data_IF_650469933179
#
_entry.id   IF_650469933179
#
_cell.length_a   1.000
_cell.length_b   1.000
_cell.length_c   1.000
_cell.angle_alpha   90.00
_cell.angle_beta   90.00
_cell.angle_gamma   90.00
#
_symmetry.space_group_name_H-M   'P 1'
#
loop_
_entity.id
_entity.type
_entity.pdbx_description
1 polymer ?
#
# COMPACT_ATOMS: atom_id res chain seq x y z
N UNK A 1 12.78 9.79 0.12
CA UNK A 1 11.81 10.44 1.15
C UNK A 1 10.31 10.16 0.18
N UNK A 2 9.47 9.92 1.27
CA UNK A 2 8.21 9.48 0.23
C UNK A 2 7.60 10.88 0.06
N UNK A 3 6.93 10.98 -0.74
CA UNK A 3 6.37 12.14 -1.33
C UNK A 3 4.89 11.71 -2.01
N UNK A 4 3.92 12.77 -1.89
CA UNK A 4 2.62 12.88 -2.01
C UNK A 4 2.75 13.98 -2.85
N UNK A 5 2.82 14.57 -3.26
CA UNK A 5 2.59 15.72 -4.27
C UNK A 5 3.57 16.37 -5.13
N UNK A 6 3.70 16.98 -6.02
CA UNK A 6 4.71 17.84 -6.26
C UNK A 6 5.43 18.26 -5.39
N UNK A 7 5.18 19.38 -4.69
CA UNK A 7 5.86 20.50 -3.56
C UNK A 7 6.36 19.87 -2.43
N UNK A 8 6.20 18.36 -1.87
CA UNK A 8 6.78 17.37 -1.33
C UNK A 8 8.23 16.89 -1.77
N UNK A 9 8.09 16.68 -3.46
CA UNK A 9 8.55 16.28 -3.94
C UNK A 9 10.12 17.40 -4.14
N UNK A 10 9.79 18.90 -4.34
CA UNK A 10 10.65 19.68 -3.94
C UNK A 10 11.09 20.12 -2.86
N UNK A 11 10.58 20.19 -2.09
CA UNK A 11 10.76 19.89 -0.70
C UNK A 11 11.88 18.93 -0.47
N UNK A 12 11.79 17.83 -0.47
CA UNK A 12 12.82 16.36 -0.64
C UNK A 12 14.23 16.86 -1.46
N UNK A 13 14.10 16.85 -2.12
CA UNK A 13 14.76 17.69 -3.37
C UNK A 13 16.00 18.54 -2.20
N UNK A 14 15.32 19.82 -2.05
CA UNK A 14 15.52 20.70 -1.20
C UNK A 14 17.06 20.26 0.12
N UNK A 15 16.50 19.10 0.64
CA UNK A 15 16.88 18.54 1.69
C UNK A 15 17.57 17.45 1.13
N UNK A 16 18.65 17.13 -0.81
CA UNK A 16 19.16 16.56 -0.48
C UNK A 16 19.54 15.50 -0.63
N UNK A 17 18.25 14.63 -0.78
CA UNK A 17 17.59 13.14 -0.86
C UNK A 17 18.41 12.21 -2.27
N UNK A 18 18.59 10.86 -1.69
CA UNK A 18 19.38 10.12 -3.01
C UNK A 18 18.17 9.60 -3.95
N UNK A 19 16.98 9.62 -3.49
CA UNK A 19 15.47 9.04 -4.27
C UNK A 19 14.84 9.70 -3.53
N UNK A 20 13.54 9.72 -4.34
CA UNK A 20 12.38 10.18 -3.57
C UNK A 20 11.42 9.12 -4.11
N UNK A 21 10.21 8.68 -3.18
CA UNK A 21 9.23 7.22 -3.18
C UNK A 21 7.93 7.90 -3.65
N UNK A 22 7.35 8.32 -4.95
CA UNK A 22 6.04 8.72 -5.32
C UNK A 22 4.90 7.55 -4.95
N UNK A 23 4.31 8.21 -3.89
CA UNK A 23 2.86 7.31 -3.66
C UNK A 23 1.87 7.73 -3.73
N UNK A 24 1.28 6.90 -5.27
CA UNK A 24 -0.07 7.16 -5.27
C UNK A 24 -1.28 7.28 -4.07
N UNK A 25 -2.17 7.74 -4.51
CA UNK A 25 -3.80 7.28 -3.49
C UNK A 25 -4.06 5.87 -3.19
N UNK A 26 -3.54 5.40 -4.12
CA UNK A 26 -3.67 3.52 -4.08
C UNK A 26 -3.11 2.99 -3.54
N UNK A 27 -2.39 3.82 -2.95
CA UNK A 27 -1.09 2.83 -2.12
C UNK A 27 -2.00 2.86 -0.11
N UNK A 28 -1.47 1.21 0.36
CA UNK A 28 -2.10 0.82 1.79
C UNK A 28 -1.46 1.71 2.97
N UNK A 29 -2.28 1.99 3.96
CA UNK A 29 -1.91 2.50 5.07
C UNK A 29 -1.60 4.00 5.19
N UNK A 30 -1.41 4.69 6.07
CA UNK A 30 -1.26 6.09 6.09
C UNK A 30 -0.75 6.70 4.50
N UNK A 31 -1.35 7.91 4.12
CA UNK A 31 -0.95 8.16 2.80
C UNK A 31 -1.95 9.52 2.66
N UNK A 32 -1.34 10.68 1.77
CA UNK A 32 -1.97 12.04 2.27
C UNK A 32 -2.17 12.16 0.43
N UNK A 33 -1.25 11.33 -0.32
CA UNK A 33 -1.40 11.70 -1.61
C UNK A 33 -3.12 12.01 -2.59
N UNK A 34 -3.73 12.96 -2.81
CA UNK A 34 -4.65 12.65 -3.49
C UNK A 34 -5.01 12.30 -4.63
N UNK A 35 -3.82 12.32 -5.75
CA UNK A 35 -3.51 12.38 -7.20
C UNK A 35 -2.87 10.14 -7.20
N UNK A 36 -3.13 9.76 -8.04
CA UNK A 36 -3.14 8.40 -8.50
C UNK A 36 -1.62 8.22 -9.16
N UNK A 37 -1.56 7.37 -8.99
CA UNK A 37 0.47 6.79 -9.29
C UNK A 37 0.31 6.95 -10.79
N UNK A 38 -0.50 6.69 -11.96
CA UNK A 38 -1.15 7.37 -13.09
C UNK A 38 -0.46 9.12 -13.36
N UNK A 39 -1.34 9.66 -12.77
CA UNK A 39 -0.88 10.90 -12.99
C UNK A 39 0.11 11.79 -12.03
N UNK A 40 0.50 11.51 -10.91
CA UNK A 40 1.56 11.68 -9.79
C UNK A 40 2.92 11.39 -10.32
N UNK A 41 3.23 10.06 -10.90
CA UNK A 41 4.59 9.70 -11.39
C UNK A 41 5.21 10.21 -11.85
N UNK A 42 4.36 10.62 -13.45
CA UNK A 42 5.41 11.57 -14.44
C UNK A 42 5.64 12.87 -14.16
N UNK A 43 4.16 13.61 -13.54
CA UNK A 43 4.38 14.82 -12.79
C UNK A 43 5.78 15.18 -11.89
N UNK A 44 6.05 14.27 -11.15
CA UNK A 44 7.53 14.44 -10.37
C UNK A 44 8.75 13.99 -11.43
N UNK A 45 8.50 13.40 -11.74
CA UNK A 45 9.62 12.27 -12.61
C UNK A 45 10.61 13.82 -13.29
N UNK A 46 8.79 14.52 -14.03
CA UNK A 46 9.94 15.34 -14.90
C UNK A 46 10.38 16.41 -14.14
N UNK A 47 9.81 16.59 -13.17
CA UNK A 47 9.97 17.82 -12.20
C UNK A 47 11.60 17.99 -11.43
N UNK A 48 12.02 16.69 -11.10
CA UNK A 48 12.98 16.69 -10.42
C UNK A 48 14.38 15.83 -10.61
N UNK A 49 14.29 16.01 -11.54
CA UNK A 49 15.57 15.42 -12.30
C UNK A 49 16.69 16.12 -12.44
N UNK A 50 18.19 15.46 -11.94
CA UNK A 50 17.93 13.90 -11.97
C UNK A 50 17.57 13.01 -10.79
N UNK A 51 17.30 13.48 -9.90
CA UNK A 51 17.05 12.51 -8.81
C UNK A 51 16.23 11.62 -8.98
N UNK A 52 16.72 9.86 -8.88
CA UNK A 52 15.52 8.75 -9.18
C UNK A 52 14.11 8.36 -8.59
N UNK A 53 13.10 8.46 -9.27
CA UNK A 53 12.05 8.22 -8.80
C UNK A 53 11.68 6.40 -8.43
N UNK A 54 11.09 6.32 -7.25
CA UNK A 54 10.92 5.11 -6.93
C UNK A 54 9.66 5.18 -6.59
N UNK A 55 8.21 4.32 -7.08
CA UNK A 55 7.04 4.75 -7.00
C UNK A 55 6.28 3.87 -6.28
N UNK A 56 5.42 4.12 -5.44
CA UNK A 56 4.12 3.07 -4.67
C UNK A 56 2.93 3.19 -4.83
N UNK A 57 2.11 2.03 -5.10
CA UNK A 57 1.34 2.06 -4.92
C UNK A 57 0.15 1.79 -6.44
N UNK A 58 -0.83 0.68 -5.98
CA UNK A 58 -1.70 -0.10 -7.19
C UNK A 58 -0.75 -0.85 -7.74
N UNK A 59 0.57 -1.33 -7.46
CA UNK A 59 1.23 -1.81 -8.14
C UNK A 59 1.34 -3.94 -6.97
N UNK A 60 1.08 -4.76 -8.09
CA UNK A 60 0.90 -6.01 -7.49
C UNK A 60 1.85 -7.00 -8.30
N UNK A 61 2.01 -6.72 -9.34
CA UNK A 61 2.44 -7.42 -10.67
C UNK A 61 3.22 -7.01 -11.63
N UNK A 62 4.20 -7.88 -13.20
CA UNK A 62 4.95 -7.67 -14.04
C UNK A 62 3.95 -6.01 -14.77
N UNK A 63 2.31 -6.09 -14.77
CA UNK A 63 1.35 -5.30 -15.87
C UNK A 63 1.82 -4.16 -14.70
N UNK A 64 1.92 -3.43 -13.94
CA UNK A 64 2.10 -2.57 -12.89
C UNK A 64 3.40 -2.30 -13.14
N UNK A 65 4.18 -3.10 -12.58
CA UNK A 65 6.20 -2.64 -12.72
C UNK A 65 6.52 -2.21 -14.13
N UNK A 66 5.54 -2.62 -15.28
CA UNK A 66 5.83 -1.62 -16.64
C UNK A 66 5.30 -0.35 -17.02
N UNK A 67 4.04 -0.42 -16.02
CA UNK A 67 3.39 0.90 -16.38
C UNK A 67 4.41 1.74 -15.74
N UNK A 68 4.71 1.74 -13.90
CA UNK A 68 5.70 2.38 -13.37
C UNK A 68 6.54 3.05 -14.36
N UNK A 69 7.16 1.88 -14.80
CA UNK A 69 8.84 2.47 -15.22
C UNK A 69 8.45 3.48 -16.61
N UNK A 70 7.56 2.76 -17.42
CA UNK A 70 6.93 4.24 -18.60
C UNK A 70 6.73 5.29 -18.31
N UNK A 71 5.89 5.55 -16.66
CA UNK A 71 5.51 6.97 -16.23
C UNK A 71 6.97 7.43 -15.74
N UNK A 72 8.14 7.46 -16.13
CA UNK A 72 9.59 7.53 -15.43
C UNK A 72 9.93 7.52 -14.09
N UNK A 73 9.64 6.35 -13.55
CA UNK A 73 10.08 5.86 -12.26
C UNK A 73 11.49 4.35 -12.34
N UNK A 74 12.81 4.73 -11.70
CA UNK A 74 13.53 3.30 -11.90
C UNK A 74 13.23 2.46 -11.31
N UNK A 75 11.86 2.17 -10.86
CA UNK A 75 11.86 1.18 -9.30
C UNK A 75 10.80 1.33 -8.86
N UNK A 76 9.87 0.05 -8.48
CA UNK A 76 8.82 -0.06 -7.94
C UNK A 76 8.78 -0.26 -6.22
N UNK A 77 7.74 -0.13 -5.34
CA UNK A 77 7.66 -0.07 -4.19
C UNK A 77 6.83 -1.17 -3.85
N UNK A 78 6.94 -2.55 -3.82
CA UNK A 78 5.41 -3.10 -3.57
C UNK A 78 5.28 -3.45 -1.93
N UNK A 79 3.90 -2.85 -1.34
CA UNK A 79 3.49 -2.97 -0.34
C UNK A 79 2.25 -4.46 -0.05
N UNK A 80 1.12 -4.14 -0.48
CA UNK A 80 0.51 -5.02 -0.27
C UNK A 80 0.33 -6.84 -0.61
N UNK A 81 0.65 -7.17 -1.93
CA UNK A 81 1.41 -8.21 -2.24
C UNK A 81 2.11 -8.72 -1.53
N UNK A 82 3.60 -8.11 -1.04
CA UNK A 82 3.96 -8.80 -0.37
C UNK A 82 3.71 -8.76 0.96
N UNK A 83 2.72 -8.38 1.12
CA UNK A 83 1.57 -8.93 2.95
C UNK A 83 1.02 -10.55 2.72
N UNK A 84 0.66 -10.47 1.31
CA UNK A 84 0.51 -11.40 0.64
C UNK A 84 1.79 -12.55 0.61
N UNK A 85 2.72 -12.53 1.63
CA UNK A 85 3.77 -13.94 1.33
C UNK A 85 4.29 -14.68 2.45
N UNK A 86 4.52 -15.72 2.13
CA UNK A 86 4.87 -16.97 3.25
C UNK A 86 5.50 -16.17 4.71
N UNK A 87 6.98 -15.05 4.23
CA UNK A 87 7.72 -14.82 5.07
C UNK A 87 7.13 -13.72 5.52
N UNK A 88 6.11 -13.01 5.43
CA UNK A 88 5.59 -11.41 6.25
C UNK A 88 5.26 -12.30 7.41
N UNK A 89 5.99 -11.44 8.16
CA UNK A 89 5.03 -11.78 9.96
C UNK A 89 3.65 -10.88 9.79
N UNK A 90 2.69 -11.03 9.31
CA UNK A 90 1.44 -10.41 9.02
C UNK A 90 0.55 -11.87 9.70
N UNK A 91 -0.75 -11.97 10.47
CA UNK A 91 -1.52 -12.53 10.74
C UNK A 91 -2.35 -13.29 9.57
N UNK A 92 -1.90 -14.71 9.58
CA UNK A 92 -2.74 -15.12 8.78
C UNK A 92 -4.39 -15.08 8.37
N UNK A 93 -5.30 -14.66 8.82
CA UNK A 93 -6.25 -14.20 8.68
C UNK A 93 -6.15 -12.97 8.13
N UNK A 94 -5.14 -11.92 8.10
CA UNK A 94 -4.78 -10.64 7.42
C UNK A 94 -4.31 -10.95 6.06
N UNK A 95 -3.40 -12.37 5.93
CA UNK A 95 -3.07 -12.39 4.83
C UNK A 95 -4.45 -13.17 3.70
N UNK A 96 -5.13 -13.55 3.96
CA UNK A 96 -5.89 -14.31 3.70
C UNK A 96 -7.26 -12.94 3.42
N UNK A 97 -7.44 -12.37 4.36
CA UNK A 97 -8.31 -11.03 3.95
C UNK A 97 -7.83 -10.54 2.76
N UNK A 98 -6.26 -10.09 2.20
CA UNK A 98 -5.77 -9.67 0.92
C UNK A 98 -6.55 -10.79 -0.15
N UNK A 99 -6.08 -11.51 0.07
CA UNK A 99 -6.24 -12.92 -1.49
C UNK A 99 -7.88 -12.64 -1.37
N UNK A 100 -8.61 -12.92 -0.99
CA UNK A 100 -10.03 -12.57 -0.92
C UNK A 100 -10.74 -11.48 -1.49
N UNK A 101 -9.90 -9.99 -1.19
CA UNK A 101 -10.31 -8.70 -1.48
C UNK A 101 -10.18 -8.56 -2.81
N UNK A 102 -11.28 -7.82 -3.29
CA UNK A 102 -11.23 -7.10 -5.06
C UNK A 102 -10.66 -5.90 -5.57
N UNK A 103 -10.70 -5.47 -5.97
CA UNK A 103 -10.25 -4.20 -6.05
C UNK A 103 -10.87 -2.43 -5.08
N UNK A 104 -11.82 -3.33 -5.09
CA UNK A 104 -13.19 -2.08 -4.28
C UNK A 104 -13.40 -2.52 -3.00
N UNK A 105 -12.53 -3.02 -2.38
CA UNK A 105 -12.90 -3.46 -1.13
C UNK A 105 -12.02 -3.00 -0.10
N UNK A 106 -11.15 -2.04 -0.83
CA UNK A 106 -10.21 -0.98 0.21
C UNK A 106 -11.09 0.60 0.21
N UNK A 107 -11.06 1.16 1.41
CA UNK A 107 -10.89 2.02 1.45
C UNK A 107 -10.28 3.04 2.34
N UNK A 108 -10.21 4.44 2.08
CA UNK A 108 -9.01 5.36 2.58
C UNK A 108 -10.28 6.08 3.97
N UNK A 109 -10.08 5.83 5.28
CA UNK A 109 -10.25 6.42 6.35
C UNK A 109 -9.79 7.02 7.53
N UNK A 110 -10.27 7.73 8.42
CA UNK A 110 -9.38 8.01 9.36
C UNK A 110 -9.96 7.59 10.76
N UNK A 111 -10.73 6.66 10.79
CA UNK A 111 -11.19 5.06 12.12
C UNK A 111 -10.30 4.98 12.57
N UNK A 112 -8.76 4.64 12.41
CA UNK A 112 -7.62 3.73 12.19
C UNK A 112 -6.41 4.71 12.65
N UNK A 113 -5.47 5.01 14.03
CA UNK A 113 -4.63 5.88 14.25
C UNK A 113 -4.82 6.91 14.46
N UNK A 114 -6.23 7.31 15.50
CA UNK A 114 -6.68 8.62 15.86
C UNK A 114 -5.43 9.55 16.63
N UNK A 115 -4.51 9.26 16.78
CA UNK A 115 -3.31 10.07 17.42
C UNK A 115 -2.59 10.79 16.25
N UNK A 116 -2.83 10.59 15.12
CA UNK A 116 -2.55 11.05 13.95
C UNK A 116 -3.71 11.84 12.81
N UNK A 117 -3.88 12.98 13.38
CA UNK A 117 -5.63 13.59 12.98
C UNK A 117 -4.39 13.86 11.66
N UNK A 118 -6.03 13.90 10.52
CA UNK A 118 -6.09 14.29 9.11
C UNK A 118 -4.51 13.35 8.20
N UNK A 119 -3.99 12.15 8.82
CA UNK A 119 -3.41 11.40 7.90
C UNK A 119 -4.50 9.62 7.79
N UNK A 120 -5.41 10.61 6.69
CA UNK A 120 -5.94 9.31 6.19
C UNK A 120 -5.29 7.53 5.80
N UNK A 121 -5.94 6.51 6.50
CA UNK A 121 -4.90 5.17 6.32
C UNK A 121 -5.81 4.73 5.08
N UNK A 122 -5.57 4.10 4.40
CA UNK A 122 -6.04 2.72 3.31
C UNK A 122 -5.99 1.69 4.11
N UNK A 123 -7.00 1.00 3.97
CA UNK A 123 -7.17 -0.49 4.37
C UNK A 123 -8.35 -1.43 3.58
N UNK A 124 -8.35 -2.58 4.19
CA UNK A 124 -9.83 -3.68 3.72
C UNK A 124 -10.96 -3.48 4.69
N UNK A 125 -12.01 -3.24 3.89
CA UNK A 125 -12.90 -2.76 4.13
C UNK A 125 -13.06 -3.66 5.32
N UNK A 126 -13.85 -3.59 6.59
CA UNK A 126 -14.26 -4.42 7.45
C UNK A 126 -15.49 -3.93 8.44
N UNK A 127 -15.80 -4.60 9.48
CA UNK A 127 -17.83 -4.04 10.19
C UNK A 127 -16.99 -3.06 10.56
N UNK A 128 -15.64 -2.48 11.11
CA UNK A 128 -15.56 -1.42 11.89
C UNK A 128 -15.24 -0.19 11.20
N UNK A 129 -15.02 -0.60 9.62
CA UNK A 129 -15.06 0.80 8.49
C UNK A 129 -16.64 0.87 8.32
N UNK A 130 -17.38 -0.12 8.52
CA UNK A 130 -18.86 -0.14 8.31
C UNK A 130 -19.45 0.86 9.38
N UNK A 131 -19.53 0.22 10.04
CA UNK A 131 -20.13 0.72 11.51
C UNK A 131 -19.58 2.31 11.57
N UNK A 132 -18.53 2.62 11.22
CA UNK A 132 -18.44 3.66 11.43
C UNK A 132 -17.78 5.32 10.92
N UNK A 133 -17.99 4.71 9.67
CA UNK A 133 -17.75 5.61 8.42
C UNK A 133 -18.59 7.00 8.20
N UNK A 134 -19.98 6.49 8.91
CA UNK A 134 -20.81 7.52 8.97
C UNK A 134 -20.55 8.68 9.56
N UNK A 135 -19.66 8.05 11.25
CA UNK A 135 -19.24 8.88 12.22
C UNK A 135 -17.64 9.15 12.80
N UNK A 136 -17.03 9.09 11.47
CA UNK A 136 -15.17 9.19 11.85
C UNK A 136 -15.02 9.94 12.86
N UNK A 137 -15.66 11.27 12.84
CA UNK A 137 -15.49 12.72 13.67
C UNK A 137 -15.83 12.15 15.07
N UNK A 138 -16.60 11.03 15.52
CA UNK A 138 -16.69 10.74 16.98
C UNK A 138 -15.56 9.74 17.28
N UNK A 139 -14.15 8.98 16.73
CA UNK A 139 -13.24 8.42 16.94
C UNK A 139 -12.70 9.41 17.46
N UNK A 140 -12.23 9.37 18.84
CA UNK A 140 -11.16 10.30 19.97
C UNK A 140 -10.09 8.88 20.10
N UNK A 141 -8.57 10.11 20.40
CA UNK A 141 -7.48 9.51 20.71
C UNK A 141 -7.45 10.39 22.05
N UNK A 142 -6.79 9.83 23.23
CA UNK A 142 -6.68 8.77 23.61
C UNK A 142 -8.20 7.81 23.35
N UNK A 143 -8.28 6.38 22.88
CA UNK A 143 -9.22 5.59 22.51
C UNK A 143 -9.67 5.34 24.40
N UNK A 144 -10.86 5.31 24.72
CA UNK A 144 -11.31 4.85 26.30
C UNK A 144 -10.16 3.97 26.61
N UNK A 145 -10.34 4.05 28.05
CA UNK A 145 -9.36 2.90 28.83
C UNK A 145 -9.77 1.31 28.79
N UNK A 146 -11.20 0.85 28.45
CA UNK A 146 -11.43 -0.18 28.56
C UNK A 146 -11.90 -0.89 27.59
N UNK A 147 -11.71 0.09 26.19
CA UNK A 147 -11.82 -0.76 24.65
C UNK A 147 -10.79 -1.29 24.06
N UNK A 148 -10.10 -2.11 24.73
CA UNK A 148 -9.55 -3.28 23.78
C UNK A 148 -9.67 -4.21 23.54
N UNK A 149 -9.71 -4.37 21.84
CA UNK A 149 -10.17 -5.54 20.81
C UNK A 149 -9.24 -6.65 20.77
N UNK A 150 -7.94 -6.52 21.11
CA UNK A 150 -6.57 -7.57 21.80
C UNK A 150 -5.55 -7.53 22.32
N UNK A 151 -4.31 -8.19 21.62
CA UNK A 151 -3.30 -7.87 22.79
C UNK A 151 -2.13 -8.55 21.18
N UNK A 152 -0.91 -7.91 20.97
CA UNK A 152 0.26 -8.37 20.48
C UNK A 152 1.21 -8.21 21.18
N UNK A 153 2.45 -8.89 20.55
CA UNK A 153 4.05 -9.16 20.84
C UNK A 153 4.14 -8.15 19.93
N UNK A 154 5.34 -6.99 20.13
CA UNK A 154 6.05 -6.06 19.66
C UNK A 154 7.34 -5.82 20.36
N UNK A 155 8.30 -6.17 19.30
CA UNK A 155 9.93 -6.19 20.27
C UNK A 155 9.61 -7.02 21.47
N UNK A 156 9.23 -8.61 21.44
CA UNK A 156 9.30 -9.13 22.69
C UNK A 156 8.23 -8.77 23.85
N UNK A 157 7.94 -7.19 23.89
CA UNK A 157 6.61 -6.80 24.94
C UNK A 157 5.34 -7.19 24.62
N UNK A 158 4.33 -7.53 25.40
CA UNK A 158 3.10 -7.65 25.35
C UNK A 158 2.38 -6.24 25.24
N UNK A 159 1.36 -5.71 24.08
CA UNK A 159 1.16 -4.51 23.62
C UNK A 159 -0.21 -5.11 23.38
N UNK A 160 -1.41 -4.13 24.73
CA UNK A 160 -2.82 -4.13 23.96
C UNK A 160 -3.15 -3.31 23.06
N UNK A 161 -3.84 -3.63 22.29
CA UNK A 161 -4.65 -3.40 21.13
C UNK A 161 -5.98 -2.25 21.43
N UNK A 162 -5.69 -1.36 21.64
CA UNK A 162 -7.45 -0.24 21.65
C UNK A 162 -7.75 -0.58 20.24
N UNK A 163 -9.38 -0.40 20.70
CA UNK A 163 -9.78 0.00 19.39
C UNK A 163 -9.33 1.18 18.79
N UNK A 164 -9.45 1.51 16.98
CA UNK A 164 -9.01 2.24 16.45
C UNK A 164 -7.38 2.14 16.24
N UNK A 165 -7.00 1.48 16.84
CA UNK A 165 -5.11 0.86 16.87
C UNK A 165 -4.83 1.02 15.26
N UNK A 166 -4.04 1.69 14.90
CA UNK A 166 -3.46 1.76 13.55
C UNK A 166 -2.28 0.93 13.05
N UNK A 167 -2.20 -0.24 14.57
CA UNK A 167 -1.24 -1.75 14.16
C UNK A 167 -2.13 -2.93 13.72
N UNK A 168 -1.37 -3.40 12.66
CA UNK A 168 -1.92 -4.75 11.89
C UNK A 168 -1.71 -5.88 12.53
N UNK A 169 -2.23 -7.00 12.50
CA UNK A 169 -2.36 -8.08 13.42
C UNK A 169 -0.96 -8.97 12.63
N UNK A 170 -0.23 -9.34 13.61
CA UNK A 170 0.79 -10.68 13.33
C UNK A 170 0.52 -11.85 13.88
N UNK A 171 1.35 -12.46 13.57
CA UNK A 171 1.38 -13.91 13.97
C UNK A 171 0.93 -14.14 15.51
N UNK A 172 1.38 -13.17 16.45
CA UNK A 172 1.61 -13.24 18.01
C UNK A 172 0.35 -12.60 18.12
N UNK A 173 -0.71 -11.82 17.40
CA UNK A 173 -1.66 -10.93 17.59
C UNK A 173 -2.44 -11.68 18.32
N UNK A 174 -3.84 -11.62 19.57
CA UNK A 174 -4.71 -12.27 19.52
C UNK A 174 -5.88 -11.52 19.80
N UNK A 175 -7.56 -11.34 20.05
CA UNK A 175 -8.86 -10.80 19.96
C UNK A 175 -9.23 -10.87 18.51
N UNK A 176 -9.93 -9.50 18.33
CA UNK A 176 -11.18 -9.60 17.01
C UNK A 176 -9.77 -8.76 16.29
N UNK A 177 -9.66 -10.12 15.36
CA UNK A 177 -8.38 -9.45 13.99
C UNK A 177 -9.56 -9.04 12.82
N UNK A 178 -10.41 -9.11 13.18
CA UNK A 178 -11.46 -8.43 11.96
C UNK A 178 -11.98 -6.95 12.69
N UNK A 179 -11.73 -6.29 13.78
CA UNK A 179 -12.00 -5.05 13.81
C UNK A 179 -10.00 -4.62 13.90
N UNK A 180 -9.28 -4.51 13.66
CA UNK A 180 -8.38 -4.16 13.24
C UNK A 180 -7.89 -3.64 11.54
N UNK A 181 -6.78 -2.43 11.91
CA UNK A 181 -6.25 -2.57 10.56
C UNK A 181 -6.07 -3.33 9.71
N UNK A 182 -6.52 -3.47 8.74
CA UNK A 182 -6.26 -4.45 7.83
C UNK A 182 -5.42 -3.59 6.42
N UNK A 183 -4.39 -3.05 6.68
CA UNK A 183 -3.97 -2.20 6.07
C UNK A 183 -3.32 -2.90 4.49
N UNK A 184 -4.13 -2.35 3.73
CA UNK A 184 -4.18 -2.31 1.88
C UNK A 184 -4.39 -1.41 1.00
N UNK A 185 -3.45 -1.79 0.21
CA UNK A 185 -3.85 -0.75 -0.97
C UNK A 185 -5.27 -1.28 -2.34
N UNK A 186 -5.73 -0.89 -3.12
CA UNK A 186 -6.22 -1.09 -4.38
C UNK A 186 -5.80 -2.21 -4.59
N UNK A 187 -4.83 -2.37 -4.92
CA UNK A 187 -3.71 -3.45 -5.67
C UNK A 187 -4.30 -5.05 -4.80
N UNK A 188 -5.03 -5.26 -3.68
CA UNK A 188 -5.14 -6.18 -2.99
C UNK A 188 -6.02 -7.27 -4.58
N UNK A 189 -7.01 -6.60 -4.87
CA UNK A 189 -7.72 -7.41 -5.67
C UNK A 189 -6.81 -7.86 -7.39
N UNK A 190 -5.11 -7.88 -7.02
CA UNK A 190 -4.48 -8.23 -8.24
C UNK A 190 -4.17 -9.51 -7.58
N UNK A 191 -3.81 -9.57 -5.66
CA UNK A 191 -3.47 -11.13 -5.25
C UNK A 191 -4.04 -11.80 -5.05
N UNK A 192 -4.09 -12.93 -5.31
CA UNK A 192 -4.79 -14.45 -5.64
C UNK A 192 -3.95 -15.35 -4.78
N UNK A 193 -3.11 -15.22 -4.10
CA UNK A 193 -2.34 -16.46 -3.24
C UNK A 193 -1.37 -16.03 -2.57
N UNK A 194 -0.91 -16.86 -1.24
CA UNK A 194 -0.09 -15.98 -0.66
C UNK A 194 1.09 -17.19 -1.06
N UNK A 195 2.33 -16.56 -1.74
CA UNK A 195 3.43 -17.42 -2.03
C UNK A 195 4.68 -17.14 -1.22
N UNK A 196 5.93 -17.62 -1.49
CA UNK A 196 6.37 -17.30 -1.16
C UNK A 196 7.75 -15.65 -1.82
N UNK A 197 8.16 -15.29 -1.21
CA UNK A 197 8.30 -13.49 -1.41
C UNK A 197 9.44 -13.77 -2.32
N UNK A 198 10.33 -14.72 -2.98
CA UNK A 198 10.98 -14.95 -3.70
C UNK A 198 10.33 -15.30 -5.24
N UNK A 199 9.44 -16.06 -4.96
CA UNK A 199 8.84 -16.49 -6.77
C UNK A 199 7.86 -15.19 -6.29
N UNK A 200 7.14 -14.00 -6.15
CA UNK A 200 6.57 -12.99 -6.01
C UNK A 200 7.35 -11.69 -6.88
N UNK A 201 8.41 -12.38 -6.85
CA UNK A 201 9.39 -10.95 -7.09
C UNK A 201 9.89 -11.38 -8.60
N UNK A 202 10.49 -13.10 -8.59
CA UNK A 202 10.34 -13.34 -9.90
C UNK A 202 9.31 -13.58 -11.34
N UNK A 203 8.25 -14.21 -10.17
CA UNK A 203 7.08 -14.00 -11.80
C UNK A 203 6.54 -12.42 -11.77
N UNK A 204 7.25 -11.43 -10.76
CA UNK A 204 6.84 -10.16 -11.17
C UNK A 204 7.66 -9.67 -12.50
N UNK A 205 8.78 -9.86 -11.97
CA UNK A 205 10.46 -9.97 -13.57
C UNK A 205 9.70 -10.16 -14.46
N UNK A 206 9.29 -11.74 -14.58
CA UNK A 206 9.34 -12.13 -15.92
C UNK A 206 7.92 -11.84 -16.44
N UNK A 207 6.95 -11.57 -15.67
CA UNK A 207 5.74 -11.19 -16.31
C UNK A 207 6.09 -9.57 -17.11
N UNK A 208 6.83 -8.66 -15.97
CA UNK A 208 7.36 -7.35 -16.58
C UNK A 208 7.76 -7.81 -18.06
N UNK A 209 8.86 -8.88 -18.21
CA UNK A 209 9.77 -9.22 -19.11
C UNK A 209 9.17 -9.84 -20.94
N UNK A 210 8.02 -10.20 -20.22
CA UNK A 210 6.78 -10.33 -21.39
C UNK A 210 5.89 -9.58 -21.88
N UNK A 211 5.31 -8.51 -20.72
CA UNK A 211 4.55 -7.45 -21.65
C UNK A 211 5.49 -6.35 -22.79
N UNK A 212 7.11 -6.45 -21.99
CA UNK A 212 7.81 -5.84 -22.86
C UNK A 212 7.65 -6.07 -24.21
N UNK A 213 8.18 -7.54 -24.03
CA UNK A 213 8.69 -7.84 -25.30
C UNK A 213 7.74 -8.87 -25.80
N UNK A 214 6.96 -9.43 -25.61
CA UNK A 214 6.01 -9.94 -26.61
C UNK A 214 4.43 -9.03 -26.79
N UNK A 215 3.85 -8.05 -25.87
CA UNK A 215 2.40 -7.10 -26.30
C UNK A 215 3.28 -5.79 -26.44
N UNK A 216 4.22 -4.88 -25.91
CA UNK A 216 4.34 -3.88 -26.44
C UNK A 216 5.03 -3.54 -27.58
N UNK A 217 6.74 -4.28 -27.63
CA UNK A 217 6.93 -4.69 -29.28
C UNK A 217 6.12 -4.92 -29.97
N UNK A 218 5.55 -5.36 -30.06
CA UNK A 218 4.24 -6.11 -30.75
C UNK A 218 3.48 -5.02 -31.26
N UNK A 219 3.43 -4.04 -30.54
CA UNK A 219 2.18 -3.09 -31.16
C UNK A 219 2.65 -1.61 -31.99
N UNK A 220 3.95 -1.77 -31.58
CA UNK A 220 5.11 -0.67 -32.32
C UNK A 220 5.57 -0.79 -33.12
N UNK A 221 5.46 -2.72 -33.55
CA UNK A 221 6.27 -2.62 -34.55
C UNK A 221 5.22 -2.46 -36.48
N UNK A 222 6.31 -1.84 -36.79
CA UNK A 222 5.57 -1.57 -38.69
C UNK A 222 4.66 -3.01 -39.24
N UNK A 223 3.81 -2.71 -39.71
CA UNK A 223 3.18 -3.85 -40.37
C UNK A 223 3.97 -4.50 -41.27
N UNK A 224 3.91 -5.60 -41.39
CA UNK A 224 4.69 -6.60 -42.34
C UNK A 224 4.46 -6.37 -43.30
N UNK A 225 5.04 -6.04 -44.76
CA UNK A 225 4.94 -5.73 -46.06
C UNK A 225 4.46 -6.68 -46.61
#
# INVERSE_FOLDING_TARGET
MQVSSLQVAHEAIQRGVDAVIVRGMEAGGHNRSTATTLSLVPAVADAITPVPVITAGGIADGRGMVAALALGAEAVWVGTRLVASQEAYAHEAYKNRIVEATVSDTVRTTIFGPEWPHQPMRVIRNRVVDEWSPREQEVVYPCEPDKFIGQTILLGKPVPLPKFSSLPPNPKTTGDIEEMALIAGESAGLVKEIKPAGEIVHEMMEEARQVIEHRLLGAVRPPRK
#
